data_IF_875038364375
#
_entry.id   IF_875038364375
#
_cell.length_a   1.000
_cell.length_b   1.000
_cell.length_c   1.000
_cell.angle_alpha   90.00
_cell.angle_beta   90.00
_cell.angle_gamma   90.00
#
_symmetry.space_group_name_H-M   'P 1'
#
loop_
_entity.id
_entity.type
_entity.pdbx_description
1 polymer ?
#
# COMPACT_ATOMS: atom_id res chain seq x y z
N UNK A 1 -4.57 -5.14 22.40
CA UNK A 1 -4.96 -6.37 23.06
C UNK A 1 -3.56 -7.28 22.85
N UNK A 2 -3.45 -8.03 24.05
CA UNK A 2 -1.98 -8.64 24.21
C UNK A 2 -2.34 -9.67 23.18
N UNK A 3 -1.27 -9.97 22.39
CA UNK A 3 -1.22 -11.53 21.52
C UNK A 3 0.18 -12.11 22.93
N UNK A 4 0.12 -13.23 22.62
CA UNK A 4 1.32 -13.96 23.18
C UNK A 4 2.80 -13.95 22.88
N UNK A 5 2.97 -12.94 21.42
CA UNK A 5 4.12 -12.33 20.78
C UNK A 5 4.17 -10.96 21.06
N UNK A 6 2.91 -10.38 20.96
CA UNK A 6 3.33 -9.02 20.37
C UNK A 6 1.71 -8.38 20.83
N UNK A 7 1.79 -6.88 20.37
CA UNK A 7 0.96 -5.96 21.25
C UNK A 7 0.01 -5.29 19.57
N UNK A 8 -1.09 -5.91 19.71
CA UNK A 8 -2.15 -4.86 18.67
C UNK A 8 -2.15 -3.64 19.06
N UNK A 9 -1.87 -2.62 18.47
CA UNK A 9 -2.47 -0.96 19.00
C UNK A 9 -3.32 -0.89 17.74
N UNK A 10 -4.25 -0.12 18.16
CA UNK A 10 -5.67 0.38 17.39
C UNK A 10 -5.71 1.47 17.38
N UNK A 11 -5.44 2.82 16.59
CA UNK A 11 -5.84 4.24 17.22
C UNK A 11 -6.30 4.54 15.55
N UNK A 12 -7.53 5.59 15.92
CA UNK A 12 -7.72 6.41 15.04
C UNK A 12 -6.45 7.32 13.95
N UNK A 13 -7.21 7.27 12.77
CA UNK A 13 -6.60 8.20 11.73
C UNK A 13 -7.07 9.46 11.59
N UNK A 14 -6.47 10.60 12.38
CA UNK A 14 -6.96 11.86 12.74
C UNK A 14 -6.14 12.74 11.34
N UNK A 15 -5.35 12.74 10.98
CA UNK A 15 -4.68 12.95 9.55
C UNK A 15 -3.74 12.57 8.66
N UNK A 16 -3.47 12.61 7.65
CA UNK A 16 -2.62 12.44 6.76
C UNK A 16 -1.46 13.39 5.93
N UNK A 17 -0.61 13.30 5.92
CA UNK A 17 0.47 14.43 5.27
C UNK A 17 1.21 13.44 4.38
N UNK A 18 1.27 14.34 3.29
CA UNK A 18 2.41 13.81 2.17
C UNK A 18 2.93 14.97 1.74
N UNK A 19 4.00 15.02 0.69
CA UNK A 19 4.83 15.82 0.19
C UNK A 19 4.06 16.04 -1.65
N UNK A 20 3.93 17.04 -1.97
CA UNK A 20 3.59 16.89 -3.12
C UNK A 20 4.10 16.22 -4.12
N UNK A 21 5.89 15.54 -3.62
CA UNK A 21 6.47 15.15 -4.75
C UNK A 21 6.28 13.92 -4.74
N UNK A 22 5.14 13.11 -4.02
CA UNK A 22 4.63 11.77 -4.06
C UNK A 22 3.46 11.84 -4.19
N UNK A 23 2.49 12.94 -5.06
CA UNK A 23 1.02 12.94 -5.23
C UNK A 23 0.54 13.26 -6.86
N UNK A 24 -0.17 12.88 -7.57
CA UNK A 24 -0.65 13.16 -8.38
C UNK A 24 -2.20 13.11 -8.66
N UNK A 25 -2.53 14.33 -9.04
CA UNK A 25 -4.05 14.63 -9.13
C UNK A 25 -4.63 15.24 -7.41
N UNK A 26 -3.67 15.22 -6.74
CA UNK A 26 -3.81 15.60 -5.14
C UNK A 26 -3.90 13.79 -4.38
N UNK A 27 -3.84 12.80 -4.92
CA UNK A 27 -3.86 11.72 -4.56
C UNK A 27 -2.18 11.16 -4.93
N UNK A 28 -1.92 10.07 -3.72
CA UNK A 28 -0.66 9.46 -3.58
C UNK A 28 -0.90 8.90 -5.06
N UNK A 29 0.28 9.14 -5.37
CA UNK A 29 1.11 8.21 -6.90
C UNK A 29 2.04 7.18 -6.60
N UNK A 30 1.68 5.78 -6.28
CA UNK A 30 2.30 5.08 -6.10
C UNK A 30 3.47 4.37 -6.65
N UNK A 31 3.56 5.13 -7.98
CA UNK A 31 4.64 5.22 -8.91
C UNK A 31 5.69 6.01 -8.37
N UNK A 32 5.80 7.25 -7.62
CA UNK A 32 6.23 8.48 -6.95
C UNK A 32 6.76 7.53 -5.94
N UNK A 33 5.86 7.23 -4.61
CA UNK A 33 5.79 6.90 -3.42
C UNK A 33 6.80 5.75 -3.10
N UNK A 34 6.95 4.34 -4.13
CA UNK A 34 7.96 3.94 -4.53
C UNK A 34 8.23 3.43 -3.13
N UNK A 35 7.21 2.79 -2.20
CA UNK A 35 7.35 1.61 -0.83
C UNK A 35 8.15 0.32 -1.39
N UNK A 36 9.12 0.72 -0.32
CA UNK A 36 9.78 -0.94 -0.10
C UNK A 36 9.21 -1.73 1.06
N UNK A 37 8.65 -2.93 0.32
CA UNK A 37 8.65 -4.18 0.56
C UNK A 37 9.02 -5.39 1.16
N UNK A 38 8.62 -5.72 2.66
CA UNK A 38 9.61 -6.53 3.64
C UNK A 38 8.85 -7.94 2.97
N UNK A 39 9.36 -9.08 3.04
CA UNK A 39 9.24 -10.43 3.42
C UNK A 39 9.95 -11.34 4.14
N UNK A 40 9.25 -12.20 4.80
CA UNK A 40 9.56 -13.41 5.82
C UNK A 40 9.13 -14.68 5.36
N UNK A 41 9.95 -15.56 5.84
CA UNK A 41 10.92 -15.75 6.44
C UNK A 41 12.24 -15.83 5.71
N UNK A 42 12.28 -15.63 4.82
CA UNK A 42 13.65 -14.72 3.79
C UNK A 42 13.66 -13.24 3.45
N UNK A 43 14.30 -12.31 4.63
CA UNK A 43 14.62 -11.49 4.75
C UNK A 43 14.97 -10.64 3.46
N UNK A 44 14.04 -9.86 3.11
CA UNK A 44 14.62 -9.26 1.98
C UNK A 44 13.65 -7.98 1.56
N UNK A 45 14.35 -7.07 1.05
CA UNK A 45 13.22 -5.66 0.77
C UNK A 45 13.51 -5.89 -0.95
N UNK A 46 12.55 -5.69 -1.08
CA UNK A 46 11.74 -5.07 -2.56
C UNK A 46 11.07 -3.86 -2.96
N UNK A 47 11.70 -3.63 -3.82
CA UNK A 47 10.66 -2.32 -4.80
C UNK A 47 9.26 -2.58 -5.05
N UNK A 48 8.37 -1.74 -5.15
CA UNK A 48 7.09 -1.63 -5.89
C UNK A 48 7.29 -1.82 -7.12
N UNK A 49 6.76 -3.31 -7.77
CA UNK A 49 6.44 -3.60 -9.12
C UNK A 49 5.62 -2.60 -10.10
N UNK A 50 5.05 -3.03 -11.54
CA UNK A 50 4.74 -2.43 -12.22
C UNK A 50 2.94 -2.09 -11.69
N UNK A 51 2.54 -1.39 -12.86
CA UNK A 51 0.80 -1.43 -12.84
C UNK A 51 0.30 -2.37 -13.70
N UNK A 52 -0.40 -3.25 -12.66
CA UNK A 52 -1.36 -4.55 -13.28
C UNK A 52 -2.33 -4.22 -13.65
N UNK A 53 -3.25 -3.48 -13.46
CA UNK A 53 -4.18 -2.71 -13.97
C UNK A 53 -5.35 -2.40 -12.58
N UNK A 54 -6.68 -1.55 -13.46
CA UNK A 54 -8.13 -1.18 -12.77
C UNK A 54 -8.91 -1.65 -11.56
N UNK A 55 -8.14 -1.90 -10.41
CA UNK A 55 -9.00 -2.99 -9.28
C UNK A 55 -10.78 -2.11 -9.66
N UNK A 56 -11.31 -3.51 -9.18
CA UNK A 56 -13.10 -2.87 -9.37
C UNK A 56 -13.57 -2.81 -10.19
N UNK A 57 -12.60 -2.85 -11.68
CA UNK A 57 -13.26 -2.38 -12.86
C UNK A 57 -12.35 -3.31 -14.01
N UNK A 58 -11.71 -3.53 -14.13
CA UNK A 58 -10.58 -4.89 -15.19
C UNK A 58 -11.73 -6.14 -15.14
N UNK A 59 -11.89 -6.57 -14.13
CA UNK A 59 -12.73 -7.53 -14.19
C UNK A 59 -14.28 -7.82 -15.02
N UNK A 60 -14.91 -6.73 -15.32
CA UNK A 60 -16.01 -6.40 -15.33
C UNK A 60 -15.98 -6.70 -16.94
N UNK A 61 -14.92 -6.74 -17.79
CA UNK A 61 -14.78 -7.20 -18.79
C UNK A 61 -15.36 -8.61 -19.04
N UNK A 62 -14.75 -9.66 -18.13
CA UNK A 62 -14.83 -10.98 -17.89
C UNK A 62 -16.15 -11.05 -17.98
N UNK A 63 -17.61 -10.20 -16.93
CA UNK A 63 -18.61 -11.03 -16.73
C UNK A 63 -19.73 -11.05 -18.35
N UNK A 64 -19.98 -11.98 -17.93
CA UNK A 64 -21.07 -12.37 -18.86
C UNK A 64 -22.55 -11.75 -18.68
#
# INVERSE_FOLDING_TARGET
MPFGVDTLYLGEIVAVHAEESVLTGGKVDWHKLRPLLFTFPDPAYWAMGEYVGKAWSIGKQLQR
#
